data_IF_933212601914
#
_entry.id   IF_933212601914
#
_cell.length_a   1.000
_cell.length_b   1.000
_cell.length_c   1.000
_cell.angle_alpha   90.00
_cell.angle_beta   90.00
_cell.angle_gamma   90.00
#
_symmetry.space_group_name_H-M   'P 1'
#
loop_
_entity.id
_entity.type
_entity.pdbx_description
1 polymer ?
#
# COMPACT_ATOMS: atom_id res chain seq x y z
N UNK A 1 27.31 0.11 -95.26
CA UNK A 1 25.65 0.38 -94.70
C UNK A 1 25.95 0.70 -93.27
N UNK A 2 25.23 2.32 -92.88
CA UNK A 2 26.17 2.63 -91.63
C UNK A 2 25.82 2.15 -90.27
N UNK A 3 25.19 2.61 -89.17
CA UNK A 3 25.87 3.66 -88.23
C UNK A 3 26.12 3.58 -87.27
N UNK A 4 27.21 4.89 -86.49
CA UNK A 4 27.57 4.83 -85.77
C UNK A 4 26.86 5.04 -83.78
N UNK A 5 27.42 4.38 -82.82
CA UNK A 5 26.93 4.86 -81.27
C UNK A 5 28.17 5.10 -80.68
N UNK A 6 28.10 5.98 -80.07
CA UNK A 6 29.01 6.43 -78.96
C UNK A 6 28.85 6.30 -77.61
N UNK A 7 29.48 5.70 -76.57
CA UNK A 7 30.02 5.82 -75.82
C UNK A 7 30.69 6.35 -74.22
N UNK A 8 30.26 7.08 -73.75
CA UNK A 8 31.23 7.82 -72.37
C UNK A 8 30.73 7.07 -70.81
N UNK A 9 31.58 6.65 -70.80
CA UNK A 9 31.48 5.51 -69.56
C UNK A 9 32.59 6.26 -68.34
N UNK A 10 32.06 6.71 -67.59
CA UNK A 10 33.36 6.86 -65.76
C UNK A 10 32.41 7.74 -64.94
N UNK A 11 31.87 7.25 -64.19
CA UNK A 11 31.55 7.84 -62.74
C UNK A 11 32.54 8.75 -61.82
N UNK A 12 32.09 9.69 -61.26
CA UNK A 12 32.75 10.32 -60.23
C UNK A 12 33.17 10.04 -58.98
N UNK A 13 33.91 10.03 -58.17
CA UNK A 13 34.34 9.26 -56.94
C UNK A 13 33.76 9.63 -56.28
N UNK A 14 33.56 8.85 -54.99
CA UNK A 14 32.20 8.73 -54.14
C UNK A 14 32.83 10.16 -52.67
N UNK A 15 34.31 9.82 -52.84
CA UNK A 15 34.91 10.72 -51.36
C UNK A 15 34.72 12.19 -51.44
N UNK A 16 33.84 12.46 -52.07
CA UNK A 16 33.30 14.60 -51.96
C UNK A 16 32.22 13.90 -50.87
N UNK A 17 31.15 12.68 -51.86
CA UNK A 17 29.74 13.30 -50.73
C UNK A 17 30.13 12.64 -49.04
N UNK A 18 31.28 11.91 -49.08
CA UNK A 18 31.38 11.48 -47.41
C UNK A 18 31.72 12.63 -47.12
N UNK A 19 32.60 13.34 -47.18
CA UNK A 19 32.84 14.68 -46.94
C UNK A 19 31.95 15.55 -46.75
N UNK A 20 31.08 15.92 -47.75
CA UNK A 20 29.83 16.81 -47.20
C UNK A 20 28.83 16.58 -46.24
N UNK A 21 28.57 15.35 -46.20
CA UNK A 21 27.72 14.38 -45.18
C UNK A 21 28.36 14.43 -43.57
N UNK A 22 29.77 14.56 -43.72
CA UNK A 22 30.71 14.57 -42.25
C UNK A 22 30.54 15.85 -42.20
N UNK A 23 30.68 17.01 -43.20
CA UNK A 23 30.52 18.73 -43.01
C UNK A 23 29.26 18.73 -41.98
N UNK A 24 28.19 18.18 -42.70
CA UNK A 24 26.62 18.41 -42.40
C UNK A 24 26.27 18.08 -40.96
N UNK A 25 26.69 16.93 -40.50
CA UNK A 25 27.00 16.22 -39.64
C UNK A 25 27.31 16.75 -38.42
N UNK A 26 28.83 17.48 -38.46
CA UNK A 26 29.38 18.33 -37.89
C UNK A 26 28.63 19.95 -37.69
N UNK A 27 28.22 20.21 -38.73
CA UNK A 27 27.53 21.19 -38.66
C UNK A 27 26.45 21.68 -37.61
N UNK A 28 25.08 20.39 -38.16
CA UNK A 28 24.23 20.31 -37.02
C UNK A 28 24.56 19.83 -35.54
N UNK A 29 25.84 19.34 -35.12
CA UNK A 29 26.30 18.83 -33.84
C UNK A 29 26.90 20.21 -33.58
N UNK A 30 27.11 20.89 -34.22
CA UNK A 30 27.58 22.72 -33.69
C UNK A 30 26.48 23.09 -33.28
N UNK A 31 25.50 23.54 -34.38
CA UNK A 31 23.97 24.37 -33.55
C UNK A 31 23.62 22.94 -32.95
N UNK A 32 23.41 21.98 -32.53
CA UNK A 32 22.82 21.63 -31.26
C UNK A 32 23.80 21.76 -29.76
N UNK A 33 24.87 22.02 -29.62
CA UNK A 33 25.45 22.21 -28.94
C UNK A 33 25.64 24.08 -28.51
N UNK A 34 25.48 24.60 -29.55
CA UNK A 34 25.00 26.17 -29.15
C UNK A 34 23.81 26.40 -28.66
N UNK A 35 23.32 25.49 -29.19
CA UNK A 35 21.38 25.64 -28.86
C UNK A 35 21.05 24.99 -27.22
N UNK A 36 21.98 24.33 -26.99
CA UNK A 36 22.38 23.70 -25.81
C UNK A 36 23.02 25.02 -24.80
N UNK A 37 23.76 25.59 -25.16
CA UNK A 37 25.04 26.65 -24.30
C UNK A 37 23.97 27.87 -24.15
N UNK A 38 22.84 28.12 -25.18
CA UNK A 38 22.17 29.34 -25.23
C UNK A 38 20.67 29.43 -24.29
N UNK A 39 20.76 27.44 -24.56
CA UNK A 39 19.35 27.23 -23.44
C UNK A 39 20.31 27.79 -21.59
N UNK A 40 21.42 27.15 -21.06
CA UNK A 40 22.46 27.44 -20.12
C UNK A 40 22.47 28.31 -19.81
N UNK A 41 22.81 29.67 -21.02
CA UNK A 41 23.14 31.26 -20.25
C UNK A 41 21.78 31.37 -20.51
N UNK A 42 20.78 31.54 -21.13
CA UNK A 42 19.35 32.10 -20.49
C UNK A 42 18.74 31.40 -19.63
N UNK A 43 18.87 30.16 -18.86
CA UNK A 43 18.53 29.89 -17.79
C UNK A 43 19.28 30.66 -16.30
N UNK A 44 20.75 31.37 -16.30
CA UNK A 44 21.02 32.12 -15.90
C UNK A 44 20.82 33.55 -15.61
N UNK A 45 19.75 34.12 -15.77
CA UNK A 45 19.14 35.45 -16.00
C UNK A 45 17.30 35.66 -15.50
N UNK A 46 16.93 34.64 -15.44
CA UNK A 46 15.56 34.78 -14.84
C UNK A 46 15.64 34.58 -13.08
N UNK A 47 15.15 36.18 -12.95
CA UNK A 47 14.80 36.27 -11.32
C UNK A 47 14.38 35.02 -10.22
N UNK A 48 14.72 35.10 -9.44
CA UNK A 48 14.33 34.07 -8.37
C UNK A 48 13.08 34.41 -7.85
N UNK A 49 11.97 33.36 -8.44
CA UNK A 49 10.59 32.84 -8.21
C UNK A 49 11.00 30.98 -7.83
N UNK A 50 11.07 31.12 -6.60
CA UNK A 50 11.35 29.74 -6.13
C UNK A 50 9.81 29.10 -6.16
N UNK A 51 9.27 28.27 -7.74
CA UNK A 51 8.11 27.41 -7.27
C UNK A 51 8.27 26.59 -6.09
N UNK A 52 7.99 26.95 -4.82
CA UNK A 52 7.89 25.45 -4.18
C UNK A 52 7.00 24.51 -4.65
N UNK A 53 7.65 23.10 -5.16
CA UNK A 53 7.22 22.26 -5.36
C UNK A 53 5.58 21.79 -4.63
N UNK A 54 4.18 21.68 -4.93
CA UNK A 54 3.45 21.76 -3.83
C UNK A 54 3.31 20.50 -3.04
N UNK A 55 3.33 21.12 -1.88
CA UNK A 55 3.65 19.72 -0.94
C UNK A 55 2.43 18.99 -1.10
N UNK A 56 3.13 17.62 -1.53
CA UNK A 56 1.92 16.14 -1.50
C UNK A 56 0.87 16.31 -0.33
N UNK A 57 -0.12 16.10 -0.52
CA UNK A 57 -1.33 15.90 0.25
C UNK A 57 -0.62 15.34 1.69
N UNK A 58 -0.62 15.78 2.76
CA UNK A 58 -0.38 14.91 3.70
C UNK A 58 -1.62 13.99 4.48
N UNK A 59 -0.90 13.09 4.23
CA UNK A 59 -2.17 11.48 4.51
C UNK A 59 -2.49 11.64 5.67
N UNK A 60 -3.44 12.23 5.79
CA UNK A 60 -3.96 12.56 7.17
C UNK A 60 -5.24 11.02 7.66
N UNK A 61 -5.25 10.45 8.70
CA UNK A 61 -5.68 9.62 9.06
C UNK A 61 -7.54 10.26 9.07
N UNK A 62 -8.13 11.27 9.03
CA UNK A 62 -9.23 11.71 8.56
C UNK A 62 -9.63 11.38 7.32
N UNK A 63 -9.01 11.66 6.34
CA UNK A 63 -9.26 10.88 4.56
C UNK A 63 -9.60 9.41 4.89
N UNK A 64 -8.82 8.17 5.64
CA UNK A 64 -9.52 7.51 5.90
C UNK A 64 -11.07 7.09 6.01
N UNK A 65 -11.61 7.71 7.42
CA UNK A 65 -12.21 7.77 7.66
C UNK A 65 -13.42 8.52 7.18
N UNK A 66 -12.93 9.47 6.49
CA UNK A 66 -14.05 9.83 5.60
C UNK A 66 -14.59 9.08 4.45
N UNK A 67 -13.66 7.82 3.64
CA UNK A 67 -13.91 7.24 2.88
C UNK A 67 -15.55 6.47 3.48
N UNK A 68 -15.93 6.42 4.99
CA UNK A 68 -17.16 5.78 5.44
C UNK A 68 -18.12 6.50 4.81
N UNK A 69 -18.17 8.14 5.12
CA UNK A 69 -19.09 8.65 4.43
C UNK A 69 -19.87 8.63 3.50
N UNK A 70 -19.02 8.02 2.45
CA UNK A 70 -19.63 7.38 1.40
C UNK A 70 -20.71 6.56 1.33
N UNK A 71 -20.86 6.07 2.63
CA UNK A 71 -21.61 4.81 2.98
C UNK A 71 -23.41 4.77 3.21
N UNK A 72 -24.29 3.94 2.71
CA UNK A 72 -25.21 4.42 3.22
C UNK A 72 -25.62 4.00 4.31
N UNK A 73 -26.82 3.93 5.05
CA UNK A 73 -27.35 3.80 6.61
C UNK A 73 -27.21 2.73 6.55
N UNK A 74 -27.85 1.73 5.54
CA UNK A 74 -27.77 0.22 6.13
C UNK A 74 -25.75 -0.17 5.74
N UNK A 75 -24.82 0.58 5.07
CA UNK A 75 -23.55 -0.07 4.98
C UNK A 75 -23.18 0.28 6.39
N UNK A 76 -23.43 1.71 6.77
CA UNK A 76 -22.76 1.51 8.78
C UNK A 76 -23.43 0.34 9.60
N UNK A 77 -24.57 -0.13 9.51
CA UNK A 77 -25.43 -1.21 10.22
C UNK A 77 -25.08 -2.89 9.77
N UNK A 78 -24.08 -2.51 8.68
CA UNK A 78 -23.15 -3.39 7.97
C UNK A 78 -21.86 -3.77 8.89
N UNK A 79 -21.42 -2.87 8.92
CA UNK A 79 -20.18 -2.21 9.75
C UNK A 79 -20.08 -2.61 11.25
N UNK A 80 -21.46 -2.14 11.74
CA UNK A 80 -21.33 -2.43 13.26
C UNK A 80 -21.69 -3.63 13.58
N UNK A 81 -22.15 -4.15 13.13
CA UNK A 81 -22.76 -6.07 13.07
C UNK A 81 -21.38 -6.51 12.64
N UNK A 82 -20.24 -6.56 11.42
CA UNK A 82 -18.85 -6.63 11.52
C UNK A 82 -18.27 -6.16 13.08
N UNK A 83 -18.44 -5.20 13.49
CA UNK A 83 -17.75 -4.88 14.76
C UNK A 83 -18.07 -5.64 15.85
N UNK A 84 -19.15 -5.95 15.90
CA UNK A 84 -20.05 -7.08 17.11
C UNK A 84 -19.27 -8.36 16.94
N UNK A 85 -19.21 -8.47 15.93
CA UNK A 85 -19.72 -10.35 15.46
C UNK A 85 -17.77 -10.26 15.05
N UNK A 86 -17.28 -9.63 14.84
CA UNK A 86 -15.40 -9.84 15.07
C UNK A 86 -15.00 -9.74 16.22
N UNK A 87 -15.44 -8.85 17.11
CA UNK A 87 -14.87 -9.01 18.67
C UNK A 87 -15.18 -10.37 19.00
N UNK A 88 -16.73 -10.75 19.07
CA UNK A 88 -17.19 -12.31 19.34
C UNK A 88 -16.11 -13.34 18.78
N UNK A 89 -15.89 -13.14 17.60
CA UNK A 89 -15.23 -14.08 16.86
C UNK A 89 -13.80 -14.45 17.51
N UNK A 90 -13.29 -12.97 17.71
CA UNK A 90 -11.66 -13.10 18.16
C UNK A 90 -11.71 -13.18 19.97
N UNK A 91 -12.55 -13.41 20.69
CA UNK A 91 -13.04 -13.85 22.35
C UNK A 91 -12.85 -15.35 21.91
N UNK A 92 -13.45 -15.83 21.21
CA UNK A 92 -13.51 -17.45 21.04
C UNK A 92 -12.23 -18.45 21.62
N UNK A 93 -11.42 -17.85 20.94
CA UNK A 93 -9.76 -18.86 21.70
C UNK A 93 -9.64 -18.23 23.30
N UNK A 94 -9.29 -17.08 23.44
CA UNK A 94 -9.30 -16.76 25.36
C UNK A 94 -10.82 -17.84 25.42
N UNK A 95 -11.81 -18.01 25.45
CA UNK A 95 -12.97 -18.36 25.93
C UNK A 95 -12.12 -20.60 25.96
N UNK A 96 -11.68 -20.65 24.69
CA UNK A 96 -11.59 -22.74 24.51
C UNK A 96 -10.20 -22.38 25.32
N UNK A 97 -9.27 -21.75 26.03
CA UNK A 97 -8.06 -22.27 27.16
C UNK A 97 -8.87 -22.17 28.38
N UNK A 98 -10.14 -21.50 28.62
CA UNK A 98 -11.00 -21.80 30.09
C UNK A 98 -11.44 -23.14 30.25
N UNK A 99 -12.16 -23.24 28.60
CA UNK A 99 -12.71 -24.90 28.76
C UNK A 99 -11.65 -26.02 28.94
N UNK A 100 -10.46 -25.73 28.02
CA UNK A 100 -9.14 -26.99 27.72
C UNK A 100 -8.49 -26.75 29.72
N UNK A 101 -8.61 -25.89 30.10
CA UNK A 101 -7.92 -25.86 31.25
C UNK A 101 -9.02 -26.13 32.33
N UNK A 102 -10.34 -26.34 32.18
CA UNK A 102 -10.93 -27.13 33.28
C UNK A 102 -11.14 -28.31 33.08
N UNK A 103 -10.69 -28.72 31.91
CA UNK A 103 -10.44 -30.35 31.11
C UNK A 103 -9.59 -30.83 32.03
N UNK A 104 -7.90 -30.14 31.89
CA UNK A 104 -6.95 -30.60 32.64
C UNK A 104 -6.63 -30.76 33.78
N UNK A 105 -7.72 -29.51 34.68
CA UNK A 105 -7.85 -29.64 36.11
C UNK A 105 -8.95 -30.88 35.85
N UNK A 106 -9.50 -31.58 35.14
CA UNK A 106 -10.74 -32.91 35.51
C UNK A 106 -10.18 -34.06 35.29
N UNK A 107 -8.97 -34.06 34.57
CA UNK A 107 -8.37 -35.23 34.28
C UNK A 107 -7.06 -35.22 35.31
N UNK A 108 -6.46 -33.99 36.16
CA UNK A 108 -5.67 -34.03 37.02
C UNK A 108 -6.70 -34.56 38.37
N UNK A 109 -7.78 -34.06 38.43
CA UNK A 109 -8.38 -34.36 40.18
C UNK A 109 -8.90 -35.96 39.78
N UNK A 110 -8.92 -36.53 38.50
CA UNK A 110 -9.41 -37.88 38.51
C UNK A 110 -8.29 -38.68 39.22
N UNK A 111 -7.25 -38.52 38.48
CA UNK A 111 -5.78 -39.83 38.30
C UNK A 111 -5.08 -39.23 39.80
N UNK A 112 -5.15 -38.12 40.52
CA UNK A 112 -4.92 -38.15 41.73
C UNK A 112 -5.23 -39.35 42.19
N UNK A 113 -4.29 -40.52 42.94
CA UNK A 113 -4.68 -41.25 44.37
C UNK A 113 -5.49 -40.71 45.67
N UNK A 114 -6.46 -41.48 45.40
CA UNK A 114 -7.42 -41.15 46.62
C UNK A 114 -8.43 -40.18 46.80
N UNK A 115 -9.04 -40.07 45.65
CA UNK A 115 -10.06 -39.04 44.80
C UNK A 115 -11.20 -39.60 44.92
N UNK A 116 -12.09 -39.05 45.31
CA UNK A 116 -13.41 -39.36 46.01
C UNK A 116 -14.72 -39.32 44.35
N UNK A 117 -14.00 -38.70 43.07
CA UNK A 117 -14.70 -38.96 42.22
C UNK A 117 -15.30 -39.89 41.72
N UNK A 118 -16.24 -40.16 40.95
CA UNK A 118 -16.41 -41.42 40.24
C UNK A 118 -16.45 -41.27 39.40
N UNK A 119 -16.23 -42.81 38.40
CA UNK A 119 -16.17 -42.74 36.88
C UNK A 119 -16.82 -41.90 35.92
N UNK A 120 -18.61 -42.28 36.59
CA UNK A 120 -19.78 -41.57 36.07
C UNK A 120 -19.48 -40.16 35.79
N UNK A 121 -18.99 -39.25 36.77
CA UNK A 121 -19.22 -38.01 37.33
C UNK A 121 -17.68 -37.54 36.41
N UNK A 122 -16.72 -38.06 36.22
CA UNK A 122 -15.94 -37.61 34.69
C UNK A 122 -16.17 -37.31 33.71
N UNK A 123 -16.77 -38.78 33.22
CA UNK A 123 -17.25 -38.90 32.05
C UNK A 123 -18.07 -38.15 31.54
N UNK A 124 -19.08 -37.13 32.81
CA UNK A 124 -20.05 -36.36 32.49
C UNK A 124 -19.39 -34.79 32.48
N UNK A 125 -18.15 -34.78 33.19
CA UNK A 125 -18.19 -33.10 33.22
C UNK A 125 -17.11 -33.22 31.66
N UNK A 126 -16.51 -34.49 31.52
CA UNK A 126 -15.62 -34.24 30.27
C UNK A 126 -16.48 -34.38 28.75
N UNK A 127 -17.94 -34.63 28.84
CA UNK A 127 -19.11 -34.73 27.93
C UNK A 127 -19.18 -33.59 27.56
N UNK A 128 -19.82 -32.32 28.84
CA UNK A 128 -20.26 -31.03 28.94
C UNK A 128 -18.98 -30.55 28.28
N UNK A 129 -17.73 -30.41 28.98
CA UNK A 129 -16.58 -29.72 28.51
C UNK A 129 -16.72 -30.24 26.80
N UNK A 130 -16.59 -31.10 26.42
CA UNK A 130 -16.60 -31.39 24.84
C UNK A 130 -17.54 -30.42 23.93
N UNK A 131 -19.08 -30.80 24.48
CA UNK A 131 -19.92 -29.99 24.20
C UNK A 131 -19.96 -28.45 23.72
N UNK A 132 -19.13 -27.81 24.92
CA UNK A 132 -18.99 -26.38 25.45
C UNK A 132 -18.12 -25.73 23.85
N UNK A 133 -16.94 -26.56 23.62
CA UNK A 133 -15.66 -26.74 22.91
C UNK A 133 -16.33 -26.82 21.59
N UNK A 134 -17.91 -27.64 21.00
CA UNK A 134 -17.93 -27.84 19.68
C UNK A 134 -19.10 -26.71 20.07
N UNK A 135 -20.11 -26.07 20.47
CA UNK A 135 -21.06 -24.99 20.56
C UNK A 135 -19.89 -23.16 20.29
N UNK A 136 -19.05 -23.55 21.35
CA UNK A 136 -17.91 -22.09 20.81
C UNK A 136 -17.19 -22.33 19.41
N UNK A 137 -17.11 -23.55 18.77
CA UNK A 137 -16.83 -22.86 17.43
C UNK A 137 -17.54 -23.23 16.39
N UNK A 138 -18.87 -23.80 16.40
CA UNK A 138 -20.16 -23.46 15.95
C UNK A 138 -19.99 -22.16 15.62
N UNK A 139 -20.17 -21.15 17.06
CA UNK A 139 -20.65 -19.55 17.58
C UNK A 139 -19.87 -19.26 16.75
N UNK A 140 -18.12 -19.14 16.75
CA UNK A 140 -16.99 -18.81 15.87
C UNK A 140 -16.92 -18.57 14.79
N UNK A 141 -17.25 -19.86 13.84
CA UNK A 141 -17.67 -20.16 12.73
C UNK A 141 -19.08 -19.37 11.83
N UNK A 142 -20.02 -19.21 12.94
CA UNK A 142 -21.45 -18.62 12.66
C UNK A 142 -20.67 -16.96 12.77
N UNK A 143 -20.18 -16.39 13.51
CA UNK A 143 -19.47 -14.91 13.49
C UNK A 143 -18.57 -14.55 12.57
N UNK A 144 -17.53 -15.75 12.62
CA UNK A 144 -16.53 -15.15 11.72
C UNK A 144 -17.18 -14.92 10.14
N UNK A 145 -17.91 -16.12 10.03
CA UNK A 145 -18.87 -15.59 8.28
C UNK A 145 -19.48 -14.66 8.25
N UNK A 146 -20.22 -14.06 9.42
CA UNK A 146 -20.98 -13.10 8.94
C UNK A 146 -20.01 -11.75 9.69
N UNK A 147 -19.42 -11.80 10.38
CA UNK A 147 -17.91 -10.35 9.77
C UNK A 147 -17.41 -10.43 8.78
N UNK A 148 -16.96 -11.41 7.99
CA UNK A 148 -16.74 -11.25 6.78
C UNK A 148 -17.34 -11.00 5.77
N UNK A 149 -18.71 -11.33 5.70
CA UNK A 149 -19.45 -11.13 4.53
C UNK A 149 -20.36 -10.15 4.72
N UNK A 150 -20.70 -9.45 5.97
CA UNK A 150 -21.13 -8.01 6.02
C UNK A 150 -20.12 -6.85 5.34
N UNK A 151 -19.02 -7.06 6.06
CA UNK A 151 -17.99 -5.97 5.82
C UNK A 151 -17.60 -5.86 3.68
N UNK A 152 -17.43 -7.54 4.00
CA UNK A 152 -17.28 -7.41 2.15
C UNK A 152 -18.07 -7.08 1.60
N UNK A 153 -19.80 -6.87 1.53
CA UNK A 153 -20.34 -6.32 1.13
C UNK A 153 -20.68 -4.66 1.50
N UNK A 154 -20.04 -4.21 2.15
CA UNK A 154 -20.19 -2.64 2.69
C UNK A 154 -19.31 -2.46 2.11
N UNK A 155 -18.05 -3.02 2.48
CA UNK A 155 -16.74 -2.38 1.76
C UNK A 155 -17.23 -2.09 0.34
N UNK A 156 -17.21 -3.13 -0.53
CA UNK A 156 -17.41 -3.20 -1.92
C UNK A 156 -18.44 -1.84 -2.30
N UNK A 157 -19.71 -2.15 -1.82
CA UNK A 157 -20.96 -1.09 -1.96
C UNK A 157 -19.86 0.69 -1.91
N UNK A 158 -19.55 0.78 -0.78
CA UNK A 158 -18.58 2.34 -0.49
C UNK A 158 -17.45 2.55 -1.21
N UNK A 159 -16.57 1.34 -1.53
CA UNK A 159 -15.96 1.52 -2.63
C UNK A 159 -15.79 2.20 -4.45
N UNK A 160 -17.47 1.60 -4.43
CA UNK A 160 -18.22 1.36 -5.94
C UNK A 160 -18.93 2.84 -5.76
N UNK A 161 -19.02 3.26 -4.36
CA UNK A 161 -19.74 5.04 -4.52
C UNK A 161 -18.74 5.76 -4.71
N UNK A 162 -17.56 6.09 -4.17
CA UNK A 162 -15.97 6.48 -3.96
C UNK A 162 -15.54 6.38 -5.43
N UNK A 163 -15.30 5.25 -6.16
CA UNK A 163 -14.97 5.07 -7.43
C UNK A 163 -15.91 6.07 -8.38
N UNK A 164 -17.14 6.31 -8.20
CA UNK A 164 -18.25 7.17 -9.21
C UNK A 164 -18.28 8.04 -8.78
N UNK A 165 -17.97 8.69 -7.41
CA UNK A 165 -17.40 10.34 -7.04
C UNK A 165 -16.69 10.96 -7.75
N UNK A 166 -15.59 9.72 -7.75
CA UNK A 166 -14.25 10.13 -8.16
C UNK A 166 -14.55 10.79 -9.68
N UNK A 167 -14.83 9.40 -10.63
CA UNK A 167 -14.89 10.01 -11.76
C UNK A 167 -16.06 10.96 -12.23
N UNK A 168 -16.61 11.37 -11.41
CA UNK A 168 -17.68 12.36 -11.48
C UNK A 168 -16.75 13.42 -11.12
N UNK A 169 -16.08 13.72 -10.23
CA UNK A 169 -15.48 14.38 -9.98
C UNK A 169 -14.17 15.14 -11.03
N UNK A 170 -13.90 14.03 -11.66
CA UNK A 170 -12.34 13.84 -12.63
C UNK A 170 -13.21 14.91 -13.90
N UNK A 171 -14.80 14.25 -14.07
CA UNK A 171 -15.37 14.47 -15.77
C UNK A 171 -15.79 15.79 -15.62
N UNK A 172 -16.08 16.73 -13.95
CA UNK A 172 -16.27 17.86 -13.92
C UNK A 172 -15.29 18.84 -13.57
N UNK A 173 -13.77 18.47 -13.54
CA UNK A 173 -12.47 19.53 -13.71
C UNK A 173 -12.46 20.18 -14.92
N UNK A 174 -11.77 21.40 -15.00
CA UNK A 174 -11.11 21.87 -16.45
C UNK A 174 -10.19 21.15 -17.06
N UNK A 175 -11.03 21.16 -18.73
CA UNK A 175 -9.68 20.50 -19.44
C UNK A 175 -8.46 21.06 -19.43
N UNK A 176 -7.85 21.85 -18.79
CA UNK A 176 -6.43 22.26 -18.35
C UNK A 176 -5.93 21.77 -17.01
N UNK A 177 -6.29 21.05 -16.58
CA UNK A 177 -6.45 20.40 -15.54
C UNK A 177 -6.46 18.84 -15.56
N UNK A 178 -7.17 18.33 -16.59
CA UNK A 178 -6.84 16.86 -16.94
C UNK A 178 -5.94 16.60 -17.84
N UNK A 179 -5.45 17.69 -18.50
CA UNK A 179 -4.23 17.82 -19.58
C UNK A 179 -3.27 17.87 -18.54
N UNK A 180 -3.01 18.32 -17.98
CA UNK A 180 -2.09 18.18 -16.38
C UNK A 180 -2.13 16.88 -16.00
N UNK A 181 -2.97 15.78 -15.70
CA UNK A 181 -2.68 14.67 -15.37
C UNK A 181 -2.68 13.82 -16.41
N UNK A 182 -1.36 12.96 -15.89
CA UNK A 182 -1.04 11.27 -17.00
C UNK A 182 -1.90 10.80 -16.43
N UNK A 183 -2.56 9.75 -17.88
CA UNK A 183 -3.69 9.29 -17.66
C UNK A 183 -3.48 7.58 -17.08
N UNK A 184 -2.23 7.66 -16.67
CA UNK A 184 -1.92 6.53 -16.27
C UNK A 184 -2.13 6.22 -14.71
N UNK A 185 -1.83 7.84 -13.81
CA UNK A 185 -2.37 8.15 -12.63
C UNK A 185 -3.66 8.06 -12.59
N UNK A 186 -4.18 8.76 -13.26
CA UNK A 186 -6.02 8.16 -13.23
C UNK A 186 -6.18 6.66 -13.09
N UNK A 187 -5.78 5.69 -14.57
CA UNK A 187 -5.90 4.34 -13.81
C UNK A 187 -5.76 3.47 -12.97
N UNK A 188 -4.29 4.06 -12.17
CA UNK A 188 -3.75 3.16 -10.86
C UNK A 188 -4.93 4.26 -10.09
N UNK A 189 -5.19 5.31 -9.46
CA UNK A 189 -6.49 5.45 -8.87
C UNK A 189 -7.64 4.76 -8.98
N UNK A 190 -7.96 4.53 -9.96
CA UNK A 190 -9.67 3.88 -10.19
C UNK A 190 -9.62 2.30 -9.92
N UNK A 191 -8.18 1.80 -10.15
CA UNK A 191 -7.82 0.24 -9.99
C UNK A 191 -7.06 0.23 -8.56
N UNK A 192 -5.73 0.42 -8.21
CA UNK A 192 -4.80 -0.17 -7.45
C UNK A 192 -5.33 0.96 -5.93
N UNK A 193 -5.06 2.17 -6.34
CA UNK A 193 -5.75 2.91 -5.28
C UNK A 193 -6.68 2.70 -4.43
N UNK A 194 -7.60 2.25 -5.08
CA UNK A 194 -9.11 2.37 -4.86
C UNK A 194 -9.61 0.66 -4.31
N UNK A 195 -8.73 -0.37 -4.80
CA UNK A 195 -8.57 -1.56 -4.31
C UNK A 195 -8.35 -1.65 -3.09
N UNK A 196 -6.74 -0.33 -2.99
CA UNK A 196 -6.08 -0.50 -1.54
C UNK A 196 -6.85 -0.01 -0.38
N UNK A 197 -7.94 0.97 -0.94
CA UNK A 197 -9.13 1.36 -0.32
C UNK A 197 -10.20 0.87 0.49
N UNK A 198 -10.69 -0.31 -0.71
CA UNK A 198 -11.87 -1.06 -0.29
C UNK A 198 -11.07 -2.48 0.73
N UNK A 199 -10.00 -2.97 0.37
CA UNK A 199 -9.55 -4.27 1.32
C UNK A 199 -9.03 -3.12 2.52
N UNK A 200 -8.66 -2.04 2.84
CA UNK A 200 -8.46 -1.69 4.21
C UNK A 200 -10.10 -1.37 5.07
N UNK A 201 -10.62 -0.87 4.05
CA UNK A 201 -11.92 -0.28 5.02
C UNK A 201 -13.07 -1.76 5.14
N UNK A 202 -12.51 -2.93 4.98
CA UNK A 202 -13.08 -3.97 4.85
C UNK A 202 -12.41 -4.96 5.82
N UNK A 203 -11.69 -5.97 4.92
CA UNK A 203 -10.95 -6.90 5.37
C UNK A 203 -10.24 -6.93 6.30
N UNK A 204 -9.02 -5.78 6.29
CA UNK A 204 -8.41 -5.20 7.17
C UNK A 204 -8.77 -5.05 8.31
N UNK A 205 -9.75 -4.02 8.30
CA UNK A 205 -10.76 -3.57 9.04
C UNK A 205 -11.40 -5.00 9.68
N UNK A 206 -12.02 -5.55 9.54
CA UNK A 206 -12.24 -6.93 10.40
C UNK A 206 -11.55 -7.59 11.10
N UNK A 207 -10.69 -8.01 10.58
CA UNK A 207 -8.94 -8.06 11.11
C UNK A 207 -8.46 -7.77 12.53
N UNK A 208 -8.77 -6.53 12.31
CA UNK A 208 -7.90 -5.62 13.57
C UNK A 208 -8.78 -5.45 14.41
N UNK A 209 -9.73 -5.77 14.34
CA UNK A 209 -10.93 -5.64 16.02
C UNK A 209 -10.84 -7.14 16.14
N UNK A 210 -11.10 -8.09 14.98
CA UNK A 210 -10.88 -9.79 15.37
C UNK A 210 -9.54 -9.42 16.62
N UNK A 211 -8.52 -9.03 15.89
CA UNK A 211 -7.28 -9.56 16.74
C UNK A 211 -7.15 -9.07 18.20
N UNK A 212 -7.41 -7.37 18.19
CA UNK A 212 -7.22 -6.36 19.25
C UNK A 212 -8.61 -7.40 20.35
N UNK A 213 -9.36 -8.22 19.82
CA UNK A 213 -10.18 -8.66 20.67
C UNK A 213 -9.36 -9.98 21.54
N UNK A 214 -9.04 -10.93 20.49
CA UNK A 214 -8.03 -12.14 20.81
C UNK A 214 -7.32 -11.89 21.62
N UNK A 215 -6.44 -10.60 21.28
CA UNK A 215 -5.24 -10.37 22.46
C UNK A 215 -5.88 -9.88 24.11
N UNK A 216 -6.81 -8.85 23.68
CA UNK A 216 -7.22 -8.29 25.12
C UNK A 216 -8.03 -9.23 25.70
N UNK A 217 -8.68 -10.09 24.93
CA UNK A 217 -9.46 -11.13 26.10
C UNK A 217 -8.89 -12.31 26.56
N UNK A 218 -7.38 -12.98 25.50
CA UNK A 218 -6.58 -13.41 26.37
C UNK A 218 -6.09 -12.81 27.40
N UNK A 219 -5.86 -11.67 27.28
CA UNK A 219 -5.13 -11.33 28.70
C UNK A 219 -6.31 -11.11 30.07
N UNK A 220 -7.10 -10.88 29.65
CA UNK A 220 -8.24 -10.13 30.37
C UNK A 220 -8.85 -11.93 31.58
N UNK A 221 -8.76 -12.83 30.44
CA UNK A 221 -8.91 -14.17 30.86
C UNK A 221 -7.39 -14.82 31.87
N UNK A 222 -6.29 -14.58 31.80
CA UNK A 222 -4.80 -14.44 32.35
C UNK A 222 -5.52 -14.14 33.32
N UNK A 223 -4.86 -12.29 33.11
CA UNK A 223 -5.51 -11.76 34.60
C UNK A 223 -6.46 -11.57 35.71
N UNK A 224 -7.79 -12.40 34.84
CA UNK A 224 -8.91 -12.97 36.08
C UNK A 224 -8.45 -14.44 36.59
N UNK A 225 -7.93 -15.28 36.63
CA UNK A 225 -7.18 -16.33 36.74
C UNK A 225 -6.44 -16.21 37.78
N UNK A 226 -4.84 -15.99 37.57
CA UNK A 226 -3.99 -15.97 38.27
C UNK A 226 -2.88 -14.39 37.81
N UNK A 227 -3.31 -13.05 38.15
CA UNK A 227 -2.45 -11.91 37.81
C UNK A 227 -1.32 -11.79 38.28
N UNK A 228 -0.69 -12.75 39.03
CA UNK A 228 0.40 -12.83 39.36
C UNK A 228 1.28 -13.70 38.54
N UNK A 229 0.73 -15.22 38.20
CA UNK A 229 1.80 -15.85 37.07
C UNK A 229 1.32 -14.98 35.67
N UNK A 230 0.30 -14.55 35.53
CA UNK A 230 0.38 -13.60 34.35
C UNK A 230 0.90 -12.56 33.99
N UNK A 231 1.86 -11.36 35.40
CA UNK A 231 2.70 -10.81 35.04
C UNK A 231 4.47 -11.66 34.63
N UNK A 232 4.20 -12.37 35.69
CA UNK A 232 5.70 -13.42 35.09
C UNK A 232 6.07 -13.79 33.89
N UNK A 233 4.50 -14.51 33.16
CA UNK A 233 4.47 -14.97 32.01
C UNK A 233 4.75 -13.90 30.67
N UNK A 234 4.42 -12.70 31.07
CA UNK A 234 4.15 -11.19 30.29
C UNK A 234 5.94 -10.89 30.57
N UNK A 235 6.60 -11.26 30.82
CA UNK A 235 8.00 -10.51 31.00
C UNK A 235 8.74 -10.71 29.64
N UNK A 236 8.39 -11.62 28.57
CA UNK A 236 8.67 -11.69 27.77
C UNK A 236 8.79 -10.78 26.64
N UNK A 237 7.17 -9.87 26.56
CA UNK A 237 6.60 -9.12 26.00
C UNK A 237 7.71 -7.85 26.14
N UNK A 238 7.89 -7.21 27.02
CA UNK A 238 8.80 -6.09 27.04
C UNK A 238 10.42 -6.27 26.31
N UNK A 239 10.61 -7.73 26.49
CA UNK A 239 11.90 -8.19 26.04
C UNK A 239 11.95 -8.07 24.44
N UNK A 240 10.78 -8.58 23.92
CA UNK A 240 10.63 -9.09 22.43
C UNK A 240 10.28 -7.67 22.43
N UNK A 241 9.63 -6.34 22.76
CA UNK A 241 9.23 -4.77 22.33
C UNK A 241 10.75 -4.00 22.10
N UNK A 242 11.64 -4.67 23.17
CA UNK A 242 12.98 -3.98 23.53
C UNK A 242 14.13 -3.99 22.22
N UNK A 243 14.11 -5.55 22.25
CA UNK A 243 14.85 -6.41 21.10
C UNK A 243 14.51 -5.86 19.63
N UNK A 244 13.61 -5.63 19.26
CA UNK A 244 12.34 -5.72 18.10
C UNK A 244 13.10 -3.96 17.49
N UNK A 245 12.33 -3.11 18.71
CA UNK A 245 12.70 -2.11 18.67
C UNK A 245 14.07 -1.85 18.11
N UNK A 246 15.44 -2.18 18.91
CA UNK A 246 16.93 -1.79 18.24
C UNK A 246 17.42 -2.89 17.41
N UNK A 247 16.24 -3.57 16.92
CA UNK A 247 16.63 -4.14 15.11
C UNK A 247 15.95 -3.41 13.99
N UNK A 248 14.70 -3.61 14.54
CA UNK A 248 14.07 -2.78 12.87
C UNK A 248 14.26 -1.66 12.55
N UNK A 249 14.66 -0.47 13.22
CA UNK A 249 15.14 0.90 12.67
C UNK A 249 16.81 0.14 11.48
N UNK A 250 17.80 -0.56 11.97
CA UNK A 250 18.85 -0.55 11.21
C UNK A 250 17.91 -1.39 10.10
N UNK A 251 17.32 -2.51 10.37
CA UNK A 251 16.99 -3.42 9.25
C UNK A 251 15.91 -2.71 7.91
N UNK A 252 15.13 -1.55 8.37
CA UNK A 252 14.49 -1.17 7.43
C UNK A 252 15.38 0.22 6.90
N UNK A 253 16.62 0.48 7.25
CA UNK A 253 17.47 1.52 6.76
C UNK A 253 18.49 0.61 5.65
N UNK A 254 18.70 -0.94 5.79
CA UNK A 254 19.26 -1.49 4.76
C UNK A 254 18.49 -1.80 3.64
N UNK A 255 17.35 -2.28 4.05
CA UNK A 255 16.22 -2.60 2.81
C UNK A 255 16.14 -1.97 1.90
N UNK A 256 15.89 -0.37 2.31
CA UNK A 256 15.77 0.94 1.84
C UNK A 256 16.76 1.05 0.89
N UNK A 257 18.48 0.95 1.34
CA UNK A 257 19.46 1.22 0.61
C UNK A 257 19.72 0.39 -0.80
N UNK A 258 19.35 -0.63 -0.59
CA UNK A 258 18.92 -2.21 -1.70
C UNK A 258 17.77 -2.00 -2.33
N UNK A 259 16.68 -1.16 -1.91
CA UNK A 259 15.69 -1.13 -3.35
C UNK A 259 16.46 0.23 -3.61
N UNK A 260 16.97 1.20 -3.46
CA UNK A 260 17.25 2.11 -4.13
C UNK A 260 18.22 1.53 -5.13
N UNK A 261 19.17 0.71 -4.70
CA UNK A 261 19.88 -0.26 -5.56
C UNK A 261 19.15 -0.91 -6.84
N UNK A 262 18.35 -1.61 -6.28
CA UNK A 262 17.29 -1.99 -7.66
C UNK A 262 16.18 -0.98 -8.37
N UNK A 263 16.15 0.39 -8.14
CA UNK A 263 15.46 1.17 -8.55
C UNK A 263 16.93 1.42 -9.56
N UNK A 264 17.84 1.96 -9.20
CA UNK A 264 19.27 2.35 -10.15
C UNK A 264 19.06 1.24 -11.46
N UNK A 265 19.20 0.16 -11.24
CA UNK A 265 19.72 -1.26 -11.97
C UNK A 265 18.23 -1.19 -12.92
N UNK A 266 16.92 -1.08 -12.21
CA UNK A 266 16.21 -0.93 -13.12
C UNK A 266 15.94 0.08 -14.34
N UNK A 267 16.10 1.41 -13.48
CA UNK A 267 16.24 2.77 -14.33
C UNK A 267 17.08 2.26 -15.83
N UNK A 268 18.44 1.76 -15.87
CA UNK A 268 19.38 1.39 -16.40
C UNK A 268 18.86 0.35 -17.62
N UNK A 269 18.43 -0.61 -17.30
CA UNK A 269 17.25 -1.71 -17.76
C UNK A 269 16.33 -1.07 -19.07
N UNK A 270 15.93 0.02 -18.52
CA UNK A 270 15.09 0.24 -18.99
C UNK A 270 15.11 1.32 -19.96
N UNK A 271 16.44 2.22 -19.88
CA UNK A 271 17.44 2.78 -20.76
C UNK A 271 17.66 1.75 -22.17
N UNK A 272 18.64 0.80 -21.65
CA UNK A 272 19.00 -0.27 -22.63
C UNK A 272 18.18 -0.98 -23.58
N UNK A 273 16.95 -1.71 -23.06
CA UNK A 273 15.70 -2.22 -23.40
C UNK A 273 15.28 -0.90 -24.86
N UNK A 274 14.77 0.56 -24.32
CA UNK A 274 14.18 1.29 -24.67
C UNK A 274 15.16 1.75 -26.24
N UNK A 275 16.50 2.02 -26.12
CA UNK A 275 17.45 2.18 -26.85
C UNK A 275 18.11 1.14 -28.00
N UNK A 276 17.53 -0.69 -27.57
CA UNK A 276 17.82 -1.10 -27.80
C UNK A 276 18.97 -1.96 -29.31
N UNK A 277 17.98 -0.54 -30.55
CA UNK A 277 18.76 -0.87 -31.61
C UNK A 277 20.11 0.42 -31.62
N UNK A 278 20.46 0.86 -30.62
CA UNK A 278 21.45 1.96 -30.77
C UNK A 278 22.85 1.15 -29.72
N UNK A 279 21.80 0.06 -28.92
CA UNK A 279 22.58 -0.79 -28.15
C UNK A 279 23.17 -1.79 -29.08
N UNK A 280 22.85 -2.47 -30.17
CA UNK A 280 23.25 -3.33 -30.95
C UNK A 280 24.12 -3.17 -31.93
N UNK A 281 23.85 -1.50 -32.41
CA UNK A 281 24.54 -1.09 -33.60
C UNK A 281 25.56 -0.49 -32.80
N UNK A 282 26.06 -0.14 -31.72
CA UNK A 282 27.75 -0.13 -31.67
C UNK A 282 28.14 -1.82 -30.78
N UNK A 283 27.28 -2.53 -31.10
CA UNK A 283 27.91 -3.86 -30.27
C UNK A 283 28.03 -3.96 -28.65
N UNK A 284 27.35 -2.82 -28.13
CA UNK A 284 27.67 -2.60 -26.45
C UNK A 284 26.64 -3.41 -25.45
N UNK A 285 26.35 -4.88 -25.83
CA UNK A 285 25.37 -5.39 -25.26
C UNK A 285 26.32 -6.10 -23.76
N UNK A 286 27.52 -6.71 -24.18
CA UNK A 286 28.28 -7.17 -23.30
C UNK A 286 28.61 -5.95 -22.36
N UNK A 287 29.03 -4.80 -22.78
CA UNK A 287 29.31 -3.74 -21.44
C UNK A 287 28.58 -3.26 -20.80
N UNK A 288 26.71 -2.67 -21.68
CA UNK A 288 26.22 -2.86 -20.82
C UNK A 288 25.39 -3.76 -20.09
N UNK A 289 25.34 -5.15 -20.16
CA UNK A 289 24.92 -5.71 -19.09
C UNK A 289 25.75 -6.39 -17.85
N UNK A 290 27.44 -5.98 -17.95
CA UNK A 290 28.32 -5.71 -16.92
C UNK A 290 27.93 -4.85 -16.63
N UNK A 291 27.99 -3.82 -16.55
CA UNK A 291 27.37 -2.63 -15.58
C UNK A 291 25.84 -3.24 -14.99
N UNK A 292 25.20 -3.02 -15.44
CA UNK A 292 23.80 -3.89 -14.86
C UNK A 292 24.65 -5.03 -13.91
N UNK A 293 25.20 -5.90 -14.08
CA UNK A 293 25.67 -6.85 -13.12
C UNK A 293 26.85 -6.08 -11.86
N UNK A 294 27.18 -4.98 -12.43
CA UNK A 294 27.66 -4.59 -11.13
C UNK A 294 26.87 -3.71 -10.47
N UNK A 295 25.62 -3.40 -10.74
CA UNK A 295 24.75 -2.40 -9.94
C UNK A 295 23.46 -3.52 -8.79
N UNK A 296 23.50 -4.71 -9.65
CA UNK A 296 22.46 -5.96 -8.91
C UNK A 296 23.95 -6.62 -7.79
N UNK A 297 25.24 -6.38 -8.04
CA UNK A 297 26.24 -6.98 -7.62
C UNK A 297 26.09 -6.29 -5.68
N UNK A 298 26.19 -4.72 -6.03
CA UNK A 298 25.95 -3.65 -5.17
C UNK A 298 24.57 -4.10 -4.33
N UNK A 299 23.62 -4.85 -4.78
CA UNK A 299 22.19 -4.15 -3.99
C UNK A 299 22.65 -6.14 -3.71
N UNK A 300 22.78 -6.89 -3.67
CA UNK A 300 23.06 -8.23 -3.09
C UNK A 300 23.97 -8.11 -2.28
N UNK A 301 25.34 -7.27 -2.23
CA UNK A 301 26.39 -7.17 -1.21
C UNK A 301 25.51 -6.23 -0.21
N UNK A 302 24.56 -5.28 -0.41
CA UNK A 302 23.95 -5.01 0.72
C UNK A 302 22.77 -5.37 1.72
N UNK A 303 22.08 -6.35 1.17
CA UNK A 303 21.10 -7.52 1.00
C UNK A 303 21.62 -8.00 2.40
N UNK A 304 22.83 -8.55 1.83
CA UNK A 304 23.52 -9.77 2.57
C UNK A 304 24.34 -9.34 3.99
N UNK A 305 23.67 -8.43 4.20
CA UNK A 305 23.61 -7.49 5.40
C UNK A 305 22.83 -7.33 6.47
N UNK A 306 21.68 -7.83 5.50
CA UNK A 306 20.06 -7.68 5.92
C UNK A 306 19.70 -9.28 6.51
N UNK A 307 20.15 -10.51 6.02
CA UNK A 307 20.38 -11.63 6.03
C UNK A 307 20.49 -12.28 8.01
N UNK A 308 21.81 -12.12 8.42
CA UNK A 308 21.44 -11.74 9.65
C UNK A 308 21.02 -11.29 10.76
N UNK A 309 20.53 -9.86 10.30
CA UNK A 309 19.68 -9.18 11.05
C UNK A 309 17.99 -9.59 10.80
N UNK A 310 18.01 -10.14 9.85
CA UNK A 310 16.69 -11.36 9.21
C UNK A 310 16.34 -12.80 10.60
N UNK A 311 17.78 -12.78 10.33
CA UNK A 311 17.74 -13.94 11.38
C UNK A 311 17.34 -13.72 12.93
N UNK A 312 17.97 -12.29 13.85
CA UNK A 312 17.97 -11.74 14.34
C UNK A 312 16.76 -11.04 14.84
N UNK A 313 16.19 -11.23 13.90
CA UNK A 313 14.44 -10.74 13.67
C UNK A 313 13.90 -11.64 14.57
N UNK A 314 14.07 -13.24 14.41
CA UNK A 314 12.84 -14.35 14.12
C UNK A 314 13.39 -14.98 15.50
N UNK A 315 14.35 -14.95 16.04
CA UNK A 315 15.14 -15.91 17.01
C UNK A 315 14.85 -15.00 18.34
N UNK A 316 14.56 -14.15 18.81
CA UNK A 316 14.04 -13.20 19.97
C UNK A 316 12.24 -13.60 20.34
N UNK A 317 12.05 -14.06 19.16
CA UNK A 317 10.49 -14.37 18.93
C UNK A 317 10.00 -15.87 19.49
N UNK A 318 10.88 -16.46 18.88
CA UNK A 318 11.27 -17.73 19.02
C UNK A 318 11.74 -18.56 20.95
N UNK A 319 12.47 -17.31 21.52
CA UNK A 319 13.50 -17.12 22.48
C UNK A 319 12.08 -16.95 23.76
N UNK A 320 11.66 -16.09 23.24
CA UNK A 320 10.80 -15.14 23.87
C UNK A 320 9.52 -16.15 24.16
N UNK A 321 8.74 -16.96 23.21
CA UNK A 321 7.83 -17.74 23.39
C UNK A 321 8.36 -19.41 24.33
N UNK A 322 9.74 -19.66 24.06
CA UNK A 322 9.93 -20.74 24.65
C UNK A 322 10.51 -20.19 25.92
N UNK A 323 10.80 -19.17 26.04
CA UNK A 323 11.27 -19.15 27.54
C UNK A 323 9.95 -18.61 28.69
N UNK A 324 8.40 -17.85 27.74
CA UNK A 324 7.39 -18.05 28.68
C UNK A 324 6.81 -18.94 29.17
N UNK A 325 6.68 -20.34 28.14
CA UNK A 325 6.85 -21.39 28.61
C UNK A 325 7.74 -22.24 29.79
N UNK A 326 9.11 -21.70 29.52
CA UNK A 326 9.30 -22.12 31.17
C UNK A 326 9.40 -21.66 32.30
N UNK A 327 9.50 -20.29 31.80
CA UNK A 327 8.91 -19.68 33.27
C UNK A 327 7.58 -19.92 33.50
N UNK A 328 6.76 -19.51 33.13
CA UNK A 328 5.42 -19.90 33.47
C UNK A 328 4.70 -21.50 34.22
N UNK A 329 5.67 -22.35 33.08
CA UNK A 329 5.58 -23.74 34.39
C UNK A 329 6.46 -23.97 35.39
N UNK A 330 7.60 -23.66 35.26
CA UNK A 330 8.21 -23.63 36.34
C UNK A 330 7.95 -22.57 37.45
N UNK A 331 7.51 -21.13 37.56
CA UNK A 331 6.64 -20.45 38.61
C UNK A 331 5.09 -20.92 39.25
N UNK A 332 4.64 -21.27 37.72
CA UNK A 332 3.37 -22.17 37.99
C UNK A 332 3.15 -23.20 39.43
N UNK A 333 4.16 -24.35 38.77
CA UNK A 333 4.27 -25.85 39.50
C UNK A 333 4.69 -24.91 40.60
N UNK A 334 5.73 -24.10 40.99
CA UNK A 334 6.17 -23.89 42.35
C UNK A 334 4.73 -23.26 43.01
N UNK A 335 3.67 -21.85 42.29
CA UNK A 335 2.83 -21.54 43.06
C UNK A 335 1.95 -22.83 43.19
N UNK A 336 1.93 -23.75 42.87
CA UNK A 336 0.67 -24.92 43.08
C UNK A 336 1.61 -25.49 43.87
N UNK A 337 2.58 -25.88 44.15
CA UNK A 337 3.36 -26.89 45.54
C UNK A 337 3.09 -25.88 47.06
N UNK A 338 3.64 -24.90 46.95
CA UNK A 338 3.02 -23.85 47.67
C UNK A 338 1.65 -23.75 48.45
N UNK A 339 0.37 -24.13 47.48
CA UNK A 339 -0.92 -24.08 47.93
C UNK A 339 -1.18 -22.65 47.43
N UNK A 340 -0.91 -21.85 46.63
CA UNK A 340 -1.18 -20.70 46.34
C UNK A 340 -1.94 -20.60 45.16
N UNK A 341 -1.97 -21.90 44.53
CA UNK A 341 -2.72 -21.50 43.26
C UNK A 341 -3.86 -22.94 43.16
N UNK A 342 -5.56 -22.84 42.85
CA UNK A 342 -6.31 -23.75 42.54
C UNK A 342 -6.10 -25.03 42.12
N UNK A 343 -5.31 -24.83 40.90
CA UNK A 343 -5.74 -25.79 39.71
C UNK A 343 -4.24 -25.99 38.88
N UNK A 344 -3.96 -27.29 38.72
CA UNK A 344 -3.10 -27.08 37.47
C UNK A 344 -3.89 -26.96 36.31
N UNK A 345 -5.34 -26.37 36.15
CA UNK A 345 -5.89 -25.77 35.07
C UNK A 345 -5.33 -24.57 35.35
N UNK A 346 -5.70 -24.00 35.89
CA UNK A 346 -5.40 -22.23 36.41
C UNK A 346 -4.01 -22.01 35.79
N UNK A 347 -3.20 -22.89 36.19
CA UNK A 347 -1.63 -22.72 35.45
C UNK A 347 -1.73 -22.74 33.90
N UNK A 348 -2.36 -23.94 33.03
CA UNK A 348 -2.73 -24.06 31.97
C UNK A 348 -3.12 -23.42 30.97
N UNK A 349 -4.73 -22.49 31.71
CA UNK A 349 -5.12 -21.82 30.72
C UNK A 349 -4.32 -19.99 30.69
N UNK A 350 -3.39 -19.60 32.00
CA UNK A 350 -2.84 -18.68 31.84
C UNK A 350 -1.72 -18.61 30.72
N UNK A 351 -0.78 -19.65 30.70
CA UNK A 351 0.17 -20.39 29.82
C UNK A 351 -0.69 -20.21 28.52
N UNK A 352 -1.35 -21.16 28.32
CA UNK A 352 -1.82 -20.69 26.72
C UNK A 352 -2.53 -19.47 26.25
N UNK A 353 -2.99 -18.55 27.29
CA UNK A 353 -3.64 -17.59 27.04
C UNK A 353 -2.30 -16.28 26.86
N UNK A 354 -1.07 -16.42 27.64
CA UNK A 354 -0.60 -15.46 27.89
C UNK A 354 0.41 -15.34 26.07
N UNK A 355 0.71 -17.06 25.80
CA UNK A 355 1.63 -17.60 25.19
C UNK A 355 0.66 -17.19 23.38
N UNK A 356 -0.84 -17.11 23.50
CA UNK A 356 -1.56 -17.04 22.53
C UNK A 356 -1.54 -15.85 21.74
N UNK A 357 -1.53 -14.57 23.02
CA UNK A 357 -1.63 -13.47 23.08
C UNK A 357 -0.17 -13.00 22.51
N UNK A 358 0.69 -13.31 22.74
CA UNK A 358 2.17 -12.72 22.27
C UNK A 358 2.64 -13.57 20.98
N UNK A 359 1.88 -14.40 20.23
CA UNK A 359 1.95 -15.37 19.13
C UNK A 359 1.05 -14.20 18.02
N UNK A 360 -0.43 -13.84 18.73
CA UNK A 360 -1.17 -13.39 18.17
C UNK A 360 -0.79 -11.36 17.64
N UNK A 361 0.12 -10.94 18.72
CA UNK A 361 0.49 -9.40 18.71
C UNK A 361 0.43 -9.13 17.50
N UNK A 362 1.85 -9.61 16.77
CA UNK A 362 2.19 -9.20 15.29
C UNK A 362 0.83 -9.39 14.37
N UNK A 363 0.01 -9.75 14.47
CA UNK A 363 -1.31 -10.02 13.51
C UNK A 363 -1.85 -8.49 13.44
N UNK A 364 -1.74 -7.92 14.72
CA UNK A 364 -2.18 -6.54 14.65
C UNK A 364 -1.95 -5.40 14.17
N UNK A 365 -0.17 -6.00 13.62
CA UNK A 365 0.56 -4.46 12.92
C UNK A 365 -0.03 -4.88 11.74
N UNK A 366 -0.31 -5.85 10.74
CA UNK A 366 -0.32 -5.80 9.36
C UNK A 366 -1.88 -4.98 9.07
N UNK A 367 -2.84 -5.25 9.67
CA UNK A 367 -4.08 -4.00 9.47
C UNK A 367 -4.06 -2.97 9.63
N UNK A 368 -3.50 -2.49 10.67
CA UNK A 368 -2.48 -1.15 11.22
C UNK A 368 -2.08 -0.23 9.59
N UNK A 369 -1.13 -1.13 9.15
CA UNK A 369 -0.04 -1.00 7.57
C UNK A 369 -1.02 -0.91 6.74
N UNK A 370 -1.80 -1.55 6.43
CA UNK A 370 -2.88 -1.50 5.10
C UNK A 370 -4.39 -0.07 5.67
N UNK A 371 -4.54 -0.29 6.59
CA UNK A 371 -5.07 1.22 7.13
C UNK A 371 -4.25 2.91 6.89
N UNK A 372 -2.99 2.43 7.39
CA UNK A 372 -1.83 3.54 6.71
C UNK A 372 -1.85 4.04 5.13
N UNK A 373 -1.32 2.73 4.24
CA UNK A 373 -1.44 2.85 2.56
C UNK A 373 -2.97 3.37 2.62
N UNK A 374 -4.21 2.89 2.89
CA UNK A 374 -5.23 3.54 2.56
C UNK A 374 -5.20 5.00 2.54
N UNK A 375 -5.07 5.30 3.89
CA UNK A 375 -5.12 6.73 4.02
C UNK A 375 -4.63 7.47 3.22
N UNK A 376 -3.26 7.18 2.47
CA UNK A 376 -2.21 7.56 1.91
C UNK A 376 -3.40 7.73 0.05
N UNK A 377 -3.72 6.27 -0.24
CA UNK A 377 -4.56 6.10 -1.24
C UNK A 377 -5.53 6.92 -1.56
N UNK A 378 -6.37 6.88 -0.33
CA UNK A 378 -7.67 7.62 -0.46
C UNK A 378 -7.37 9.59 -0.47
N UNK A 379 -6.44 9.60 0.15
CA UNK A 379 -5.80 11.30 0.52
C UNK A 379 -5.48 11.47 -1.47
N UNK A 380 -5.09 10.87 -2.21
CA UNK A 380 -5.16 11.33 -3.80
C UNK A 380 -6.25 11.40 -4.45
N UNK A 381 -7.53 10.43 -4.02
CA UNK A 381 -8.48 10.17 -4.30
C UNK A 381 -9.44 11.68 -4.06
N UNK A 382 -9.29 11.75 -2.92
CA UNK A 382 -10.04 13.41 -2.52
C UNK A 382 -9.55 14.59 -3.02
N UNK A 383 -7.91 14.41 -3.50
CA UNK A 383 -7.26 15.68 -3.61
C UNK A 383 -8.44 16.10 -5.19
N UNK A 384 -8.79 15.15 -5.98
CA UNK A 384 -9.32 15.30 -7.08
C UNK A 384 -10.93 15.20 -6.73
N UNK A 385 -11.49 14.73 -5.70
CA UNK A 385 -12.60 14.87 -5.29
C UNK A 385 -13.46 16.31 -4.78
N UNK A 386 -12.35 17.24 -3.92
CA UNK A 386 -12.15 18.16 -3.58
C UNK A 386 -11.85 19.32 -4.46
N UNK A 387 -11.45 18.80 -5.72
CA UNK A 387 -11.00 20.02 -6.43
C UNK A 387 -11.83 20.94 -6.72
N UNK A 388 -11.83 22.26 -6.82
CA UNK A 388 -12.46 23.07 -7.07
C UNK A 388 -13.18 22.80 -8.74
N UNK A 389 -14.25 23.15 -9.03
CA UNK A 389 -14.49 23.06 -10.10
C UNK A 389 -15.22 24.17 -10.50
N UNK A 390 -14.55 24.54 -11.81
CA UNK A 390 -14.93 25.59 -12.85
C UNK A 390 -16.74 26.20 -12.46
N UNK A 391 -16.69 27.53 -12.73
CA UNK A 391 -17.98 27.57 -12.75
C UNK A 391 -18.66 28.13 -14.16
N UNK A 392 -19.64 26.96 -14.41
CA UNK A 392 -19.97 26.69 -16.33
C UNK A 392 -21.35 27.42 -15.79
N UNK A 393 -21.84 28.73 -14.87
CA UNK A 393 -22.54 29.72 -15.03
C UNK A 393 -21.69 30.73 -16.50
N UNK A 394 -22.24 30.50 -17.71
CA UNK A 394 -22.64 31.45 -18.94
C UNK A 394 -23.48 31.86 -19.17
N UNK A 395 -23.47 32.82 -19.73
CA UNK A 395 -25.08 33.22 -20.77
C UNK A 395 -25.37 31.93 -21.43
N UNK A 396 -26.86 31.97 -21.28
CA UNK A 396 -27.66 31.35 -22.03
C UNK A 396 -28.67 31.87 -23.17
N UNK A 397 -29.43 30.99 -23.63
CA UNK A 397 -30.38 31.26 -24.37
C UNK A 397 -31.88 32.13 -23.37
N UNK A 398 -32.05 33.80 -23.48
CA UNK A 398 -32.03 34.30 -24.98
C UNK A 398 -31.03 35.14 -25.00
N UNK A 399 -29.92 35.50 -23.79
CA UNK A 399 -28.86 36.65 -24.31
C UNK A 399 -27.49 36.06 -25.39
N UNK A 400 -27.80 34.96 -25.65
CA UNK A 400 -26.92 34.60 -27.23
C UNK A 400 -27.94 33.53 -27.74
N UNK A 401 -27.13 33.77 -29.11
CA UNK A 401 -28.10 33.79 -30.45
C UNK A 401 -26.75 32.69 -31.18
N UNK A 402 -27.07 31.43 -31.73
CA UNK A 402 -26.07 30.74 -32.29
C UNK A 402 -25.83 31.60 -33.98
N UNK A 403 -27.14 32.61 -34.56
CA UNK A 403 -27.37 32.94 -35.82
C UNK A 403 -26.90 34.50 -35.86
N UNK A 404 -25.89 34.84 -34.83
CA UNK A 404 -24.70 36.12 -35.42
C UNK A 404 -23.09 35.72 -34.90
N UNK A 405 -22.52 36.67 -35.57
CA UNK A 405 -21.00 36.78 -36.10
C UNK A 405 -20.19 36.49 -34.97
N UNK A 406 -19.13 35.18 -34.86
CA UNK A 406 -18.17 35.01 -33.81
C UNK A 406 -17.11 36.31 -34.01
N UNK A 407 -16.77 36.62 -33.30
CA UNK A 407 -15.56 37.60 -32.99
C UNK A 407 -14.83 37.17 -31.94
N UNK A 408 -13.61 36.99 -32.10
CA UNK A 408 -12.19 36.88 -31.40
C UNK A 408 -11.45 38.69 -31.17
N UNK A 409 -11.59 39.04 -30.59
CA UNK A 409 -10.81 40.46 -30.46
C UNK A 409 -9.50 40.64 -29.39
N UNK A 410 -8.26 40.51 -29.82
CA UNK A 410 -6.76 40.47 -29.16
C UNK A 410 -6.68 39.41 -28.33
N UNK A 411 -6.80 38.26 -28.97
CA UNK A 411 -7.08 36.84 -28.33
C UNK A 411 -5.32 36.70 -27.94
N UNK A 412 -5.13 36.36 -26.48
CA UNK A 412 -3.81 35.81 -26.39
C UNK A 412 -3.95 34.31 -25.35
N UNK A 413 -3.29 33.10 -25.89
CA UNK A 413 -3.37 32.05 -25.17
C UNK A 413 -2.28 31.48 -24.71
N UNK A 414 -1.87 30.81 -23.92
CA UNK A 414 -0.92 29.73 -22.99
C UNK A 414 -1.63 28.26 -22.71
N UNK A 415 -0.99 27.48 -23.36
CA UNK A 415 -1.82 26.21 -22.83
C UNK A 415 -1.35 26.09 -21.44
N UNK A 416 -1.85 26.10 -20.18
CA UNK A 416 -1.32 26.00 -18.38
C UNK A 416 0.13 25.00 -18.50
N UNK A 417 0.22 23.92 -19.25
CA UNK A 417 1.32 23.09 -19.12
C UNK A 417 2.76 23.74 -19.84
N UNK A 418 2.47 24.96 -20.47
CA UNK A 418 3.94 25.63 -21.10
C UNK A 418 3.09 27.44 -20.85
N UNK A 419 3.34 27.62 -19.97
CA UNK A 419 2.45 29.14 -19.83
C UNK A 419 3.06 30.26 -20.70
N UNK A 420 4.50 29.48 -20.31
CA UNK A 420 6.00 30.45 -20.87
C UNK A 420 5.66 30.65 -22.65
N UNK A 421 5.22 29.74 -23.42
CA UNK A 421 5.11 30.11 -24.52
C UNK A 421 3.51 30.11 -25.09
N UNK A 422 3.45 31.10 -25.54
CA UNK A 422 2.20 31.70 -26.29
C UNK A 422 2.09 31.43 -27.59
N UNK A 423 0.54 30.94 -27.73
CA UNK A 423 0.37 29.92 -29.02
C UNK A 423 -0.44 30.69 -29.57
N UNK A 424 -1.29 31.92 -29.13
CA UNK A 424 -2.21 32.66 -29.67
C UNK A 424 -1.29 34.41 -29.35
N UNK A 425 -1.27 35.30 -30.27
CA UNK A 425 -0.59 36.76 -30.09
C UNK A 425 -1.42 37.64 -30.25
N UNK A 426 -2.56 37.71 -29.62
CA UNK A 426 -3.27 38.90 -29.96
C UNK A 426 -3.84 39.20 -31.07
N UNK A 427 -4.51 37.63 -31.67
CA UNK A 427 -5.68 37.27 -31.95
C UNK A 427 -7.17 38.25 -32.80
N UNK A 428 -7.22 38.82 -33.61
CA UNK A 428 -8.51 39.53 -33.96
C UNK A 428 -8.64 39.21 -35.65
N UNK A 429 -10.08 38.19 -35.44
CA UNK A 429 -10.96 37.62 -36.28
C UNK A 429 -12.61 37.86 -35.96
N UNK A 430 -12.79 37.62 -36.77
CA UNK A 430 -14.58 37.56 -37.56
C UNK A 430 -15.12 36.25 -38.04
N UNK A 431 -16.01 35.73 -37.71
CA UNK A 431 -16.54 34.74 -38.70
C UNK A 431 -17.97 35.25 -38.56
N UNK A 432 -18.31 35.35 -39.90
CA UNK A 432 -19.65 36.08 -40.58
C UNK A 432 -20.55 34.29 -40.03
N UNK A 433 -21.88 35.03 -39.83
CA UNK A 433 -22.88 33.96 -39.80
C UNK A 433 -23.07 33.57 -41.07
N UNK A 434 -23.58 31.95 -40.82
CA UNK A 434 -24.09 31.67 -41.98
C UNK A 434 -22.95 31.10 -43.07
N UNK A 435 -21.85 31.64 -43.11
CA UNK A 435 -20.49 31.44 -43.95
C UNK A 435 -19.54 30.38 -43.56
N UNK A 436 -18.72 29.77 -43.96
CA UNK A 436 -17.82 28.57 -43.89
C UNK A 436 -16.03 29.38 -43.72
N UNK A 437 -15.66 29.40 -42.93
CA UNK A 437 -14.22 30.22 -43.12
C UNK A 437 -13.72 29.14 -43.07
N UNK A 438 -12.43 28.80 -43.70
CA UNK A 438 -11.19 28.02 -43.88
C UNK A 438 -10.18 28.85 -42.62
N UNK A 439 -9.41 28.10 -41.70
CA UNK A 439 -8.44 28.80 -40.66
C UNK A 439 -6.99 27.40 -41.27
#
# INVERSE_FOLDING_TARGET
MDVATNDPSAPRPAASAEAENAALTTQVLGTTAQEKDGVAEASAHSDNVSVKPRKAPQAGMKNYFRVFSYGTAFDFVLISLCCVTSIGSGVAFPLMNIVFGQLVGSFTTYFIPGTTVTSRQFQAEVNKLTLYLVYLFIAKFLLSYISMLTVRISGLRISSALRLAYLRALFAQPVSVVDAISPGKVSTRITTSSNTVQLAISQHFAMLFQSLAFVIGAYVVAFIKSPLLTLVASASLPFILVVYGALLPPFIRIHKITENHHDDASAMAFEIFSSIRVVVAFSAEAKLAKQHEDMLDKAAKNERKAAPLMGLMMSPMMIGQYGTFAIAFWFGIKRYSEGKEDSVGTITIVLFSVMMATMNFGRVVSPIIAIAKASSAATELFATIDAPVPNTAGLKEPDVTADSDITFQNVEFSYPSRPDVPILKGLDLVFEAGKVTAI
#
